data_IF_652289856257
#
_entry.id   IF_652289856257
#
_cell.length_a   1.000
_cell.length_b   1.000
_cell.length_c   1.000
_cell.angle_alpha   90.00
_cell.angle_beta   90.00
_cell.angle_gamma   90.00
#
_symmetry.space_group_name_H-M   'P 1'
#
loop_
_entity.id
_entity.type
_entity.pdbx_description
1 polymer ?
#
# COMPACT_ATOMS: atom_id res chain seq x y z
N UNK A 1 18.61 -27.67 55.10
CA UNK A 1 18.42 -27.67 53.61
C UNK A 1 19.88 -27.91 53.61
N UNK A 2 20.08 -29.24 52.66
CA UNK A 2 21.37 -29.73 51.95
C UNK A 2 21.90 -28.91 50.83
N UNK A 3 22.88 -28.78 50.56
CA UNK A 3 23.40 -28.16 49.00
C UNK A 3 22.98 -29.11 47.85
N UNK A 4 22.02 -30.66 47.89
CA UNK A 4 21.05 -31.67 47.00
C UNK A 4 20.32 -31.20 46.58
N UNK A 5 19.41 -30.35 48.05
CA UNK A 5 18.06 -29.67 47.34
C UNK A 5 18.24 -28.42 46.88
N UNK A 6 18.83 -27.58 46.99
CA UNK A 6 19.53 -26.98 46.21
C UNK A 6 19.46 -26.92 44.47
N UNK A 7 20.65 -27.78 44.41
CA UNK A 7 20.61 -28.49 43.01
C UNK A 7 18.91 -28.87 42.26
N UNK A 8 18.17 -29.37 42.82
CA UNK A 8 17.11 -29.92 42.57
C UNK A 8 15.86 -28.70 42.43
N UNK A 9 16.34 -27.68 42.72
CA UNK A 9 15.28 -26.49 42.31
C UNK A 9 16.02 -25.82 42.02
N UNK A 10 17.23 -25.36 40.72
CA UNK A 10 17.45 -25.25 39.66
C UNK A 10 16.87 -25.53 38.51
N UNK A 11 16.64 -26.60 38.19
CA UNK A 11 15.96 -27.30 37.20
C UNK A 11 14.35 -27.42 37.29
N UNK A 12 13.80 -26.52 36.49
CA UNK A 12 11.90 -26.84 36.46
C UNK A 12 11.50 -27.92 35.77
N UNK A 13 10.71 -29.27 36.87
CA UNK A 13 10.61 -30.11 36.02
C UNK A 13 10.09 -29.63 34.22
N UNK A 14 10.30 -31.32 33.59
CA UNK A 14 9.94 -31.19 32.33
C UNK A 14 8.52 -30.45 31.57
N UNK A 15 7.86 -31.14 32.83
CA UNK A 15 6.33 -30.51 32.94
C UNK A 15 6.01 -29.06 32.65
N UNK A 16 6.96 -28.52 34.22
CA UNK A 16 6.62 -26.93 34.21
C UNK A 16 7.56 -26.44 32.71
N UNK A 17 8.16 -26.69 32.55
CA UNK A 17 9.11 -26.49 30.64
C UNK A 17 8.13 -26.28 29.94
N UNK A 18 7.26 -27.14 29.76
CA UNK A 18 6.24 -27.45 28.76
C UNK A 18 5.02 -26.54 29.37
N UNK A 19 4.82 -26.22 29.87
CA UNK A 19 3.23 -25.14 30.65
C UNK A 19 4.64 -23.78 30.24
N UNK A 20 5.44 -23.44 30.63
CA UNK A 20 6.02 -21.90 30.24
C UNK A 20 6.07 -22.27 28.52
N UNK A 21 6.79 -23.17 28.17
CA UNK A 21 6.67 -23.03 26.44
C UNK A 21 5.66 -22.67 25.99
N UNK A 22 4.34 -23.52 26.53
CA UNK A 22 3.05 -23.20 25.98
C UNK A 22 2.48 -21.82 25.85
N UNK A 23 2.60 -21.17 27.52
CA UNK A 23 2.41 -20.00 27.73
C UNK A 23 2.84 -18.28 27.05
N UNK A 24 4.44 -18.91 26.91
CA UNK A 24 5.27 -17.78 26.01
C UNK A 24 4.77 -17.93 24.71
N UNK A 25 4.35 -19.43 23.83
CA UNK A 25 4.08 -19.38 22.25
C UNK A 25 2.84 -18.90 22.40
N UNK A 26 1.77 -19.02 23.39
CA UNK A 26 0.50 -18.69 23.15
C UNK A 26 0.70 -16.70 22.97
N UNK A 27 1.52 -16.45 24.06
CA UNK A 27 1.64 -15.19 24.19
C UNK A 27 2.45 -14.40 23.22
N UNK A 28 3.46 -15.02 22.03
CA UNK A 28 4.10 -14.37 21.32
C UNK A 28 3.04 -14.06 19.75
N UNK A 29 1.60 -15.71 20.08
CA UNK A 29 0.77 -15.99 18.74
C UNK A 29 -0.07 -14.71 19.17
N UNK A 30 -1.08 -14.39 20.46
CA UNK A 30 -1.47 -13.33 20.46
C UNK A 30 -0.89 -11.72 19.80
N UNK A 31 0.25 -11.56 20.50
CA UNK A 31 0.89 -10.39 20.02
C UNK A 31 1.00 -10.39 18.15
N UNK A 32 1.55 -11.05 17.57
CA UNK A 32 1.08 -11.46 16.21
C UNK A 32 0.08 -11.04 15.95
N UNK A 33 -0.82 -11.63 16.38
CA UNK A 33 -2.79 -11.47 15.64
C UNK A 33 -2.83 -10.12 15.98
N UNK A 34 -2.30 -9.63 17.22
CA UNK A 34 -2.80 -7.95 17.49
C UNK A 34 -2.06 -6.77 16.32
N UNK A 35 -0.97 -7.47 16.02
CA UNK A 35 -0.20 -6.55 15.62
C UNK A 35 -0.56 -6.91 13.50
N UNK A 36 -1.19 -7.62 13.77
CA UNK A 36 -2.08 -7.64 11.99
C UNK A 36 -3.38 -7.74 12.01
N UNK A 37 -3.90 -7.29 13.22
CA UNK A 37 -5.34 -6.95 12.94
C UNK A 37 -5.20 -5.27 13.00
N UNK A 38 -4.11 -4.88 14.05
CA UNK A 38 -3.72 -3.25 13.68
C UNK A 38 -3.44 -2.52 12.45
N UNK A 39 -2.66 -3.44 11.89
CA UNK A 39 -2.52 -3.09 10.42
C UNK A 39 -3.27 -3.47 9.30
N UNK A 40 -4.07 -4.37 9.75
CA UNK A 40 -4.96 -4.37 8.71
C UNK A 40 -5.92 -3.55 8.70
N UNK A 41 -6.65 -2.91 9.70
CA UNK A 41 -7.75 -1.50 10.33
C UNK A 41 -6.54 -0.32 9.47
N UNK A 42 -5.79 -0.10 9.83
CA UNK A 42 -4.95 1.29 9.48
C UNK A 42 -4.93 0.90 7.69
N UNK A 43 -4.76 -0.28 7.46
CA UNK A 43 -4.98 -0.49 5.59
C UNK A 43 -6.40 -0.42 5.32
N UNK A 44 -7.44 -0.77 6.16
CA UNK A 44 -8.66 -0.82 5.45
C UNK A 44 -8.91 0.81 5.81
N UNK A 45 -9.12 1.31 6.51
CA UNK A 45 -8.82 2.60 7.06
C UNK A 45 -8.59 3.77 5.60
N UNK A 46 -6.90 3.45 5.39
CA UNK A 46 -6.69 4.27 4.46
C UNK A 46 -7.20 3.91 3.06
N UNK A 47 -7.89 2.47 2.37
CA UNK A 47 -8.37 2.53 1.27
C UNK A 47 -10.37 2.99 1.74
N UNK A 48 -10.41 3.38 2.87
CA UNK A 48 -11.76 4.29 2.81
C UNK A 48 -11.43 5.76 2.64
N UNK A 49 -10.48 6.23 3.07
CA UNK A 49 -9.86 7.68 2.77
C UNK A 49 -9.74 7.79 1.17
N UNK A 50 -9.29 6.61 0.80
CA UNK A 50 -8.75 6.71 -0.98
C UNK A 50 -9.79 6.68 -2.02
N UNK A 51 -10.86 5.73 -0.73
CA UNK A 51 -11.97 6.14 -1.74
C UNK A 51 -13.02 7.18 -1.67
N UNK A 52 -12.45 7.86 -0.76
CA UNK A 52 -13.71 9.19 -0.61
C UNK A 52 -12.82 10.41 -1.77
N UNK A 53 -13.25 11.51 -2.19
CA UNK A 53 -12.79 12.92 -2.70
C UNK A 53 -11.52 13.16 -1.69
N UNK A 54 -10.63 13.73 -2.47
CA UNK A 54 -9.38 14.06 -1.78
C UNK A 54 -9.65 15.59 -1.08
N UNK A 55 -10.53 16.26 -1.36
CA UNK A 55 -11.08 17.63 -1.33
C UNK A 55 -9.99 18.95 -1.71
N UNK A 56 -9.15 18.61 -2.26
CA UNK A 56 -7.88 19.00 -2.77
C UNK A 56 -7.97 19.51 -3.75
N UNK A 57 -8.05 21.50 -3.84
CA UNK A 57 -8.58 22.25 -4.79
C UNK A 57 -7.39 21.60 -6.30
N UNK A 58 -8.12 22.23 -7.47
CA UNK A 58 -7.13 22.08 -8.74
C UNK A 58 -5.80 22.71 -8.34
N UNK A 59 -5.95 24.09 -7.94
CA UNK A 59 -4.68 24.80 -7.86
C UNK A 59 -3.76 24.27 -6.71
N UNK A 60 -4.00 23.72 -5.75
CA UNK A 60 -2.96 23.25 -5.03
C UNK A 60 -2.19 21.95 -5.86
N UNK A 61 -3.25 20.88 -6.28
CA UNK A 61 -2.84 19.74 -6.83
C UNK A 61 -1.84 20.50 -8.34
N UNK A 62 -1.70 21.22 -8.76
CA UNK A 62 -0.85 21.96 -9.96
C UNK A 62 0.35 22.50 -9.37
N UNK A 63 0.14 23.31 -8.17
CA UNK A 63 1.10 23.36 -7.28
C UNK A 63 2.07 22.32 -7.14
N UNK A 64 1.21 21.20 -6.61
CA UNK A 64 2.07 19.75 -5.68
C UNK A 64 2.94 19.12 -7.26
N UNK A 65 2.28 18.58 -8.24
CA UNK A 65 2.48 18.51 -9.33
C UNK A 65 3.87 19.35 -10.14
N UNK A 66 3.68 20.29 -10.08
CA UNK A 66 4.55 21.44 -10.66
C UNK A 66 5.86 21.41 -9.97
N UNK A 67 5.93 21.04 -8.76
CA UNK A 67 7.06 21.01 -7.48
C UNK A 67 8.00 19.26 -8.17
N UNK A 68 7.08 18.41 -8.35
CA UNK A 68 6.99 17.05 -8.19
C UNK A 68 8.14 16.86 -9.62
N UNK A 69 7.30 17.07 -10.89
CA UNK A 69 7.93 17.21 -11.82
C UNK A 69 9.24 18.20 -11.97
N UNK A 70 9.36 19.26 -11.86
CA UNK A 70 10.28 20.43 -11.65
C UNK A 70 12.24 19.41 -10.93
N UNK A 71 11.61 18.61 -8.94
CA UNK A 71 12.33 17.97 -9.20
C UNK A 71 12.68 16.55 -10.02
N UNK A 72 11.91 15.61 -10.57
CA UNK A 72 12.65 14.89 -11.52
C UNK A 72 13.14 15.35 -12.60
N UNK A 73 13.19 16.20 -13.50
CA UNK A 73 13.40 16.90 -14.81
C UNK A 73 14.59 17.26 -13.76
N UNK A 74 15.51 17.35 -12.76
CA UNK A 74 16.18 18.47 -12.41
C UNK A 74 17.34 16.79 -12.38
N UNK A 75 16.47 15.73 -12.20
CA UNK A 75 16.99 14.32 -12.21
C UNK A 75 17.55 13.95 -13.03
N UNK A 76 17.13 14.48 -14.28
CA UNK A 76 17.01 14.02 -16.11
C UNK A 76 16.28 12.60 -15.99
N UNK A 77 14.83 12.71 -15.22
CA UNK A 77 13.95 11.87 -15.62
C UNK A 77 12.73 12.55 -16.41
N UNK A 78 12.30 11.33 -17.24
CA UNK A 78 11.04 11.96 -18.21
C UNK A 78 9.34 11.43 -18.02
N UNK A 79 9.87 10.46 -16.56
CA UNK A 79 8.41 10.07 -15.90
C UNK A 79 8.74 10.49 -14.42
N UNK A 80 7.62 10.54 -13.34
CA UNK A 80 8.05 9.82 -12.20
C UNK A 80 6.60 9.43 -11.50
N UNK A 81 6.39 8.24 -10.83
CA UNK A 81 5.68 7.95 -10.47
C UNK A 81 4.85 8.65 -9.54
N UNK A 82 3.49 9.10 -9.10
CA UNK A 82 2.50 10.36 -8.73
C UNK A 82 2.17 9.59 -7.36
N UNK A 83 1.90 8.56 -7.78
CA UNK A 83 1.00 7.42 -6.78
C UNK A 83 1.17 6.20 -7.06
N UNK A 84 0.69 5.57 -5.61
CA UNK A 84 0.51 3.87 -5.39
C UNK A 84 -1.30 3.31 -4.33
N UNK A 85 -1.43 2.63 -5.45
CA UNK A 85 -3.02 2.58 -4.84
C UNK A 85 -3.26 0.64 -4.83
N UNK A 86 -4.13 0.49 -3.82
CA UNK A 86 -3.95 -0.83 -3.94
C UNK A 86 -4.89 -1.21 -4.92
N UNK A 87 -5.42 -2.45 -5.41
CA UNK A 87 -6.07 -3.25 -6.31
C UNK A 87 -7.46 -2.90 -6.28
N UNK A 88 -7.96 -3.19 -5.03
CA UNK A 88 -9.32 -2.63 -4.00
C UNK A 88 -9.88 -1.36 -4.26
N UNK A 89 -9.40 -0.56 -4.93
CA UNK A 89 -9.59 0.70 -5.54
C UNK A 89 -10.16 0.36 -6.97
N UNK A 90 -10.13 -0.03 -7.51
CA UNK A 90 -10.47 -0.94 -9.18
C UNK A 90 -11.39 -1.80 -8.87
N UNK A 91 -12.56 -1.40 -9.87
CA UNK A 91 -13.79 -2.43 -10.04
C UNK A 91 -13.46 -3.54 -10.41
N UNK A 92 -12.61 -3.84 -10.92
CA UNK A 92 -12.33 -5.18 -11.99
C UNK A 92 -10.39 -5.86 -11.24
N UNK A 93 -10.10 -5.21 -10.21
CA UNK A 93 -9.21 -5.33 -9.39
C UNK A 93 -7.78 -5.00 -9.91
N UNK A 94 -8.19 -4.10 -11.19
CA UNK A 94 -6.75 -4.12 -12.16
C UNK A 94 -6.46 -5.19 -13.30
N UNK A 95 -7.53 -5.58 -13.48
CA UNK A 95 -7.13 -6.48 -14.57
C UNK A 95 -7.55 -5.97 -15.84
N UNK A 96 -7.96 -4.62 -16.56
CA UNK A 96 -8.27 -3.55 -17.51
C UNK A 96 -6.93 -2.96 -17.44
N UNK A 97 -6.55 -2.60 -16.34
CA UNK A 97 -5.57 -2.22 -16.72
C UNK A 97 -4.03 -2.91 -16.64
N UNK A 98 -4.19 -4.19 -16.24
CA UNK A 98 -2.87 -5.04 -16.65
C UNK A 98 -3.34 -5.40 -18.07
N UNK A 99 -4.31 -5.78 -19.02
CA UNK A 99 -4.31 -6.28 -20.14
C UNK A 99 -4.35 -5.11 -21.04
N UNK A 100 -4.12 -3.78 -20.97
CA UNK A 100 -3.93 -2.73 -21.61
C UNK A 100 -5.17 -2.67 -21.90
N UNK A 101 -6.80 -2.64 -21.90
CA UNK A 101 -8.19 -3.16 -22.54
C UNK A 101 -8.66 -1.00 -22.95
N UNK A 102 -8.70 -1.41 -24.10
CA UNK A 102 -10.13 0.07 -24.34
C UNK A 102 -10.55 -0.05 -23.41
N UNK A 103 -11.23 1.25 -22.56
CA UNK A 103 -11.87 1.49 -21.66
C UNK A 103 -11.53 1.43 -20.10
N UNK A 104 -10.24 0.65 -20.39
CA UNK A 104 -9.63 0.67 -18.54
C UNK A 104 -10.24 1.53 -17.23
N UNK A 105 -9.96 3.09 -18.05
CA UNK A 105 -10.37 4.01 -17.39
C UNK A 105 -12.18 4.06 -16.55
N UNK A 106 -12.64 3.26 -17.11
CA UNK A 106 -13.82 3.18 -16.07
C UNK A 106 -14.05 2.46 -15.34
N UNK A 107 -13.14 1.55 -14.91
CA UNK A 107 -12.40 0.88 -13.75
C UNK A 107 -11.99 1.79 -12.50
N UNK A 108 -11.81 2.90 -12.74
CA UNK A 108 -11.48 3.47 -11.51
C UNK A 108 -11.80 4.19 -10.90
N UNK A 109 -12.13 4.45 -9.43
CA UNK A 109 -13.18 4.45 -8.55
C UNK A 109 -12.12 5.21 -7.62
N UNK A 110 -12.56 6.38 -6.69
CA UNK A 110 -12.05 6.96 -5.57
C UNK A 110 -10.92 8.15 -6.12
N UNK A 111 -9.97 8.61 -5.53
CA UNK A 111 -8.59 9.15 -5.77
C UNK A 111 -7.58 8.93 -6.87
N UNK A 112 -7.78 7.36 -7.34
CA UNK A 112 -7.40 6.76 -8.41
C UNK A 112 -8.15 7.83 -9.84
N UNK A 113 -9.88 7.86 -9.76
CA UNK A 113 -10.41 8.21 -10.60
C UNK A 113 -10.07 9.66 -10.95
N UNK A 114 -10.28 10.34 -9.73
CA UNK A 114 -9.94 11.90 -9.22
C UNK A 114 -8.71 12.64 -10.36
N UNK A 115 -7.38 11.66 -9.80
CA UNK A 115 -6.26 11.61 -10.57
C UNK A 115 -6.42 11.87 -11.91
N UNK A 116 -7.04 10.95 -12.35
CA UNK A 116 -7.35 10.55 -14.05
C UNK A 116 -8.00 11.89 -14.94
N UNK A 117 -9.13 12.29 -14.22
CA UNK A 117 -9.94 13.62 -14.54
C UNK A 117 -9.10 14.82 -14.24
N UNK A 118 -8.33 14.79 -13.28
CA UNK A 118 -7.21 15.80 -13.18
C UNK A 118 -6.40 16.23 -14.10
N UNK A 119 -5.56 14.80 -14.59
CA UNK A 119 -4.94 14.76 -15.86
C UNK A 119 -6.12 15.54 -16.95
N UNK A 120 -6.55 14.98 -17.10
CA UNK A 120 -7.58 14.55 -18.43
C UNK A 120 -7.76 16.56 -18.52
N UNK A 121 -8.48 16.94 -17.35
CA UNK A 121 -8.82 18.45 -17.85
C UNK A 121 -7.59 19.44 -17.73
N UNK A 122 -6.18 18.83 -17.43
CA UNK A 122 -5.12 20.00 -16.73
C UNK A 122 -4.37 19.78 -17.84
N UNK A 123 -3.47 18.33 -17.96
CA UNK A 123 -1.73 17.75 -18.48
C UNK A 123 -2.01 17.35 -19.46
N UNK A 124 -3.56 16.88 -20.12
CA UNK A 124 -3.31 16.53 -21.43
C UNK A 124 -3.15 16.89 -22.33
N UNK A 125 -3.76 18.14 -22.29
CA UNK A 125 -3.53 19.22 -23.71
C UNK A 125 -2.30 20.08 -23.47
N UNK A 126 -1.62 19.20 -22.64
CA UNK A 126 -0.45 20.17 -22.47
C UNK A 126 1.06 19.37 -22.48
N UNK A 127 0.24 17.80 -22.97
CA UNK A 127 1.45 16.86 -23.80
C UNK A 127 1.89 15.68 -22.63
N UNK A 128 1.25 16.38 -21.64
CA UNK A 128 1.70 15.03 -20.87
C UNK A 128 0.87 13.87 -20.89
N UNK A 129 1.49 12.91 -20.48
CA UNK A 129 0.83 11.04 -20.76
C UNK A 129 0.70 10.73 -19.00
N UNK A 130 -0.33 10.32 -19.11
CA UNK A 130 -0.64 9.34 -17.54
C UNK A 130 -0.64 7.82 -17.92
N UNK A 131 -0.19 6.93 -17.03
CA UNK A 131 0.37 5.75 -17.44
C UNK A 131 -0.51 4.99 -16.16
N UNK A 132 -1.47 3.78 -15.99
CA UNK A 132 -1.63 3.16 -14.79
C UNK A 132 -1.32 1.82 -15.14
N UNK A 133 -0.40 1.08 -14.08
CA UNK A 133 0.28 0.11 -14.19
C UNK A 133 0.55 -0.83 -13.08
N UNK A 134 -0.08 -1.94 -13.01
CA UNK A 134 0.52 -3.17 -12.15
C UNK A 134 1.78 -3.16 -11.63
N UNK A 135 1.82 -2.81 -10.53
CA UNK A 135 3.36 -2.80 -9.82
C UNK A 135 3.90 -3.64 -8.40
N UNK A 136 2.93 -4.31 -8.01
CA UNK A 136 2.91 -5.69 -7.53
C UNK A 136 2.20 -6.61 -8.16
N UNK A 137 3.19 -7.53 -7.60
CA UNK A 137 2.72 -9.09 -8.48
C UNK A 137 3.03 -10.19 -7.10
N UNK A 138 3.06 -10.03 -5.73
CA UNK A 138 3.79 -10.64 -4.87
C UNK A 138 3.19 -12.19 -4.74
N UNK A 139 1.83 -12.13 -4.75
CA UNK A 139 0.41 -13.57 -4.86
C UNK A 139 0.63 -13.68 -6.30
N UNK A 140 1.12 -13.98 -7.02
CA UNK A 140 0.99 -14.24 -8.37
C UNK A 140 -0.38 -13.65 -9.41
N UNK A 141 -0.79 -12.58 -8.86
CA UNK A 141 -2.27 -11.78 -9.02
C UNK A 141 -1.42 -10.37 -9.05
N UNK A 142 -2.51 -9.35 -9.68
CA UNK A 142 -2.02 -7.74 -10.13
C UNK A 142 -2.29 -7.63 -8.38
N UNK A 143 -1.56 -7.04 -7.86
CA UNK A 143 -1.43 -6.18 -6.42
C UNK A 143 -1.55 -4.60 -6.60
N UNK A 144 -0.75 -4.23 -6.68
CA UNK A 144 -0.60 -2.44 -6.50
C UNK A 144 -0.70 -1.84 -8.15
N UNK A 145 -1.11 -0.94 -8.15
CA UNK A 145 -1.54 -0.01 -9.26
C UNK A 145 -0.39 1.17 -9.23
N UNK A 146 0.73 1.44 -9.81
CA UNK A 146 1.35 2.39 -10.09
C UNK A 146 0.80 3.68 -10.60
N UNK A 147 0.76 4.78 -10.67
CA UNK A 147 0.30 5.65 -11.62
C UNK A 147 1.84 6.90 -11.80
N UNK A 148 1.85 6.85 -13.61
CA UNK A 148 2.74 7.58 -13.65
C UNK A 148 2.68 8.97 -14.21
N UNK A 149 3.42 9.65 -14.44
CA UNK A 149 3.20 11.07 -15.48
C UNK A 149 4.41 11.19 -15.92
N UNK A 150 4.19 11.22 -17.58
CA UNK A 150 5.68 11.55 -17.88
C UNK A 150 5.38 12.56 -19.35
N UNK A 151 6.21 12.87 -19.75
CA UNK A 151 6.36 14.40 -20.54
C UNK A 151 7.64 14.53 -21.71
N UNK A 152 8.04 13.10 -21.95
CA UNK A 152 8.86 13.09 -23.07
C UNK A 152 7.99 12.63 -24.40
#
# INVERSE_FOLDING_TARGET
MTATDDLANLLPTADQLKQKAAAAQAEKAAEALRARTAEQTEKNALIERLSKPSGVSDEDALKRVAIVIQRAVSNGFTEVQVARFPNTLFTDRGRSINQQEAGWQETLTGLPKEMYEFWKRHLEARGYRIRYQIIDFSSGVPGDVGIFLEWS
#
